data_IF_162054294371
#
_entry.id   IF_162054294371
#
_cell.length_a   1.000
_cell.length_b   1.000
_cell.length_c   1.000
_cell.angle_alpha   90.00
_cell.angle_beta   90.00
_cell.angle_gamma   90.00
#
_symmetry.space_group_name_H-M   'P 1'
#
loop_
_entity.id
_entity.type
_entity.pdbx_description
1 polymer ?
#
# COMPACT_ATOMS: atom_id res chain seq x y z
N UNK A 1 20.62 5.65 -14.29
CA UNK A 1 19.49 5.16 -12.76
C UNK A 1 19.71 3.66 -12.81
N UNK A 2 20.34 2.67 -12.00
CA UNK A 2 19.75 1.10 -11.73
C UNK A 2 19.18 0.70 -11.03
N UNK A 3 17.80 0.24 -12.02
CA UNK A 3 17.03 -0.25 -11.39
C UNK A 3 17.50 -1.49 -10.67
N UNK A 4 17.19 -1.64 -9.42
CA UNK A 4 17.15 -2.91 -8.78
C UNK A 4 16.07 -3.83 -9.11
N UNK A 5 16.25 -5.00 -9.96
CA UNK A 5 15.23 -5.81 -9.53
C UNK A 5 14.50 -6.00 -8.56
N UNK A 6 13.03 -6.24 -8.29
CA UNK A 6 12.88 -6.75 -7.67
C UNK A 6 12.96 -8.12 -7.39
N UNK A 7 13.47 -9.13 -6.42
CA UNK A 7 13.12 -10.59 -6.74
C UNK A 7 11.47 -11.58 -6.78
N UNK A 8 11.83 -12.54 -7.56
CA UNK A 8 9.81 -13.28 -8.39
C UNK A 8 9.50 -12.77 -6.64
N UNK A 9 9.84 -13.17 -5.23
CA UNK A 9 8.85 -13.38 -4.57
C UNK A 9 8.78 -11.92 -4.06
N UNK A 10 8.94 -11.22 -3.79
CA UNK A 10 9.11 -9.58 -4.12
C UNK A 10 7.74 -9.10 -4.90
N UNK A 11 7.98 -9.62 -6.21
CA UNK A 11 7.12 -9.71 -7.12
C UNK A 11 5.27 -9.75 -6.66
N UNK A 12 5.74 -11.40 -6.49
CA UNK A 12 4.49 -11.61 -6.06
C UNK A 12 3.66 -11.00 -4.91
N UNK A 13 5.03 -10.66 -3.76
CA UNK A 13 4.15 -9.83 -2.40
C UNK A 13 3.26 -8.42 -3.21
N UNK A 14 4.00 -7.49 -4.25
CA UNK A 14 3.38 -6.90 -4.55
C UNK A 14 2.18 -6.67 -5.52
N UNK A 15 1.98 -7.88 -6.07
CA UNK A 15 0.82 -8.54 -6.78
C UNK A 15 -0.18 -8.90 -5.95
N UNK A 16 0.28 -8.79 -4.83
CA UNK A 16 -1.20 -9.59 -4.13
C UNK A 16 -1.42 -8.64 -3.18
N UNK A 17 -0.75 -7.40 -2.65
CA UNK A 17 -0.91 -6.50 -1.97
C UNK A 17 -1.32 -4.98 -2.99
N UNK A 18 -1.19 -5.14 -4.55
CA UNK A 18 -1.37 -4.12 -5.41
C UNK A 18 -2.79 -4.56 -5.38
N UNK A 19 -3.68 -6.11 -5.82
CA UNK A 19 -4.73 -6.92 -5.90
C UNK A 19 -5.60 -6.20 -4.40
N UNK A 20 -5.14 -6.93 -3.60
CA UNK A 20 -5.83 -6.34 -2.23
C UNK A 20 -6.08 -5.09 -2.24
N UNK A 21 -5.70 -3.91 -2.58
CA UNK A 21 -5.71 -2.44 -2.56
C UNK A 21 -6.38 -2.03 -4.09
N UNK A 22 -6.34 -2.77 -4.89
CA UNK A 22 -7.53 -2.40 -5.83
C UNK A 22 -8.72 -3.13 -5.57
N UNK A 23 -9.03 -4.00 -4.91
CA UNK A 23 -10.05 -4.45 -4.40
C UNK A 23 -11.41 -4.05 -3.03
N UNK A 24 -10.21 -2.70 -2.72
CA UNK A 24 -11.10 -1.80 -1.96
C UNK A 24 -12.64 -1.57 -2.60
N UNK A 25 -13.80 -1.06 -1.94
CA UNK A 25 -14.98 -0.37 -2.45
C UNK A 25 -14.81 0.88 -2.45
N UNK A 26 -14.03 1.75 -1.55
CA UNK A 26 -14.13 3.26 -1.53
C UNK A 26 -12.60 3.61 -0.89
N UNK A 27 -12.52 4.31 -0.81
CA UNK A 27 -11.47 5.53 -0.75
C UNK A 27 -11.41 5.29 0.94
N UNK A 28 -12.23 5.60 2.03
CA UNK A 28 -12.03 5.37 3.21
C UNK A 28 -11.13 3.08 3.90
N UNK A 29 -11.89 2.44 2.56
CA UNK A 29 -11.88 1.32 2.63
C UNK A 29 -10.27 1.02 2.54
N UNK A 30 -9.82 1.83 1.41
CA UNK A 30 -8.15 1.48 0.84
C UNK A 30 -7.55 2.50 1.78
N UNK A 31 -7.87 3.86 2.21
CA UNK A 31 -6.78 3.96 3.30
C UNK A 31 -6.48 3.67 4.63
N UNK A 32 -7.81 2.82 5.26
CA UNK A 32 -7.45 1.82 6.04
C UNK A 32 -6.86 0.37 5.71
N UNK A 33 -6.87 -0.50 4.74
CA UNK A 33 -6.06 -1.19 4.63
C UNK A 33 -4.87 -0.91 3.95
N UNK A 34 -4.63 0.33 3.47
CA UNK A 34 -3.15 0.29 3.31
C UNK A 34 -2.02 0.93 4.19
N UNK A 35 -2.82 1.49 5.17
CA UNK A 35 -2.26 1.73 7.25
C UNK A 35 -1.76 0.64 7.35
N UNK A 36 -2.69 -0.25 7.89
CA UNK A 36 -3.00 -1.64 8.25
C UNK A 36 -1.21 -2.27 7.68
N UNK A 37 -1.27 -2.22 6.34
CA UNK A 37 -0.11 -2.61 5.76
C UNK A 37 0.92 -2.06 5.76
N UNK A 38 1.29 -0.78 5.90
CA UNK A 38 2.43 0.24 6.25
C UNK A 38 2.72 -0.66 7.93
N UNK A 39 1.95 -0.56 8.98
CA UNK A 39 2.00 -1.05 10.50
C UNK A 39 2.68 -2.53 10.47
N UNK A 40 1.79 -3.40 9.59
CA UNK A 40 2.32 -4.72 9.79
C UNK A 40 3.42 -4.89 8.98
N UNK A 41 4.07 -4.12 7.89
CA UNK A 41 5.36 -4.17 7.36
C UNK A 41 6.39 -3.60 8.07
N UNK A 42 6.08 -3.13 9.23
CA UNK A 42 7.09 -2.16 10.30
C UNK A 42 7.89 -1.01 9.21
N UNK A 43 7.04 -0.62 8.19
CA UNK A 43 7.60 0.27 7.29
C UNK A 43 7.65 1.37 8.10
N UNK A 44 6.49 1.78 8.83
CA UNK A 44 6.51 3.20 9.98
C UNK A 44 5.10 2.43 10.65
N UNK A 45 6.22 3.49 12.25
CA UNK A 45 5.57 3.19 13.66
C UNK A 45 3.83 3.81 13.47
N UNK A 46 3.74 5.19 12.61
CA UNK A 46 2.53 5.64 12.71
C UNK A 46 2.07 5.60 10.84
N UNK A 47 1.07 5.90 10.32
CA UNK A 47 0.57 5.94 8.93
C UNK A 47 -0.80 6.43 8.80
N UNK A 48 -0.96 7.69 8.42
CA UNK A 48 -2.44 8.37 8.22
C UNK A 48 -2.39 8.81 7.26
N UNK A 49 -3.18 8.64 5.95
CA UNK A 49 -3.96 8.61 5.22
C UNK A 49 -5.00 9.53 4.78
N UNK A 50 -4.55 11.11 4.49
CA UNK A 50 -5.45 12.19 4.69
C UNK A 50 -5.93 12.02 3.08
N UNK A 51 -7.54 12.56 2.62
CA UNK A 51 -7.78 13.04 0.93
C UNK A 51 -7.19 14.56 1.00
N UNK A 52 -6.68 14.51 -0.25
CA UNK A 52 -6.77 16.36 -0.92
C UNK A 52 -7.95 16.87 -1.07
N UNK A 53 -8.35 17.24 -0.23
CA UNK A 53 -9.15 18.59 -0.54
C UNK A 53 -8.82 19.39 -1.72
N UNK A 54 -9.90 19.05 -2.31
CA UNK A 54 -9.56 19.99 -3.98
C UNK A 54 -10.45 21.17 -3.65
N UNK A 55 -9.82 22.64 -3.18
CA UNK A 55 -10.13 23.93 -2.97
C UNK A 55 -10.58 24.34 -4.23
#
# INVERSE_FOLDING_TARGET
MSYTPMSDLGQQGLFDITRLLLQQPDLAALSETLTRLVQQSALADEAAIHPVERG
#
